data_IF_216569787146
#
_entry.id   IF_216569787146
#
_cell.length_a   1.000
_cell.length_b   1.000
_cell.length_c   1.000
_cell.angle_alpha   90.00
_cell.angle_beta   90.00
_cell.angle_gamma   90.00
#
_symmetry.space_group_name_H-M   'P 1'
#
loop_
_entity.id
_entity.type
_entity.pdbx_description
1 polymer ?
#
# COMPACT_ATOMS: atom_id res chain seq x y z
N UNK A 1 -21.26 -10.31 19.63
CA UNK A 1 -20.43 -9.73 20.77
C UNK A 1 -19.67 -8.59 19.88
N UNK A 2 -20.28 -7.67 19.98
CA UNK A 2 -20.44 -6.48 19.14
C UNK A 2 -19.67 -4.94 20.05
N UNK A 3 -19.15 -5.45 21.26
CA UNK A 3 -18.48 -4.55 22.28
C UNK A 3 -17.72 -3.61 22.71
N UNK A 4 -16.74 -3.57 21.35
CA UNK A 4 -15.63 -3.50 21.72
C UNK A 4 -14.90 -2.08 20.58
N UNK A 5 -15.65 -1.79 19.97
CA UNK A 5 -16.01 -0.66 19.14
C UNK A 5 -16.89 0.39 19.42
N UNK A 6 -18.07 0.09 20.09
CA UNK A 6 -19.23 0.74 20.81
C UNK A 6 -18.45 1.71 21.59
N UNK A 7 -17.50 1.47 21.97
CA UNK A 7 -16.28 2.36 23.35
C UNK A 7 -15.68 3.61 23.17
N UNK A 8 -15.18 2.78 21.67
CA UNK A 8 -14.72 4.21 20.66
C UNK A 8 -15.92 5.16 19.76
N UNK A 9 -15.62 6.22 20.50
CA UNK A 9 -17.03 7.21 19.91
C UNK A 9 -16.70 7.37 18.54
N UNK A 10 -17.09 6.75 17.59
CA UNK A 10 -17.23 7.14 16.19
C UNK A 10 -18.37 7.86 16.17
N UNK A 11 -17.98 8.90 15.42
CA UNK A 11 -19.04 10.15 15.20
C UNK A 11 -20.19 9.68 14.15
N UNK A 12 -21.37 10.07 14.06
CA UNK A 12 -21.93 9.88 12.78
C UNK A 12 -21.71 10.05 11.75
N UNK A 13 -20.93 11.46 11.60
CA UNK A 13 -20.08 11.52 10.26
C UNK A 13 -18.90 10.40 9.87
N UNK A 14 -18.17 10.04 10.80
CA UNK A 14 -17.35 8.76 10.45
C UNK A 14 -17.90 7.43 10.25
N UNK A 15 -19.27 7.57 10.59
CA UNK A 15 -20.41 5.70 10.60
C UNK A 15 -20.66 6.29 9.04
N UNK A 16 -21.12 7.68 8.58
CA UNK A 16 -21.44 7.89 7.19
C UNK A 16 -20.15 7.70 6.52
N UNK A 17 -18.79 7.63 6.32
CA UNK A 17 -17.58 7.78 5.75
C UNK A 17 -17.53 6.26 5.52
N UNK A 18 -17.86 5.25 7.26
CA UNK A 18 -17.66 4.14 7.03
C UNK A 18 -18.63 3.48 6.05
N UNK A 19 -19.45 3.51 5.71
CA UNK A 19 -20.86 2.90 5.32
C UNK A 19 -20.65 3.70 3.76
N UNK A 20 -20.99 4.76 3.46
CA UNK A 20 -20.65 5.44 2.03
C UNK A 20 -19.32 4.94 1.29
N UNK A 21 -18.39 4.61 2.32
CA UNK A 21 -16.77 4.32 1.48
C UNK A 21 -16.54 3.26 0.83
N UNK A 22 -17.84 2.09 1.01
CA UNK A 22 -17.45 1.03 0.82
C UNK A 22 -18.13 0.68 -1.20
N UNK A 23 -17.31 -0.16 -1.59
CA UNK A 23 -17.36 -0.16 -2.94
C UNK A 23 -18.75 -0.61 -3.15
N UNK A 24 -19.61 -1.33 -2.79
CA UNK A 24 -20.74 -1.96 -2.87
C UNK A 24 -21.71 -2.20 -1.54
N UNK A 25 -23.32 -0.94 -1.46
CA UNK A 25 -23.36 -0.96 -0.11
C UNK A 25 -24.76 -2.23 -0.18
N UNK A 26 -24.26 -3.36 0.28
CA UNK A 26 -25.89 -4.32 0.66
C UNK A 26 -26.57 -3.14 1.53
N UNK A 27 -27.81 -4.23 1.03
CA UNK A 27 -29.21 -3.92 0.79
C UNK A 27 -28.96 -3.25 2.62
N UNK A 28 -29.28 -4.00 3.62
CA UNK A 28 -28.78 -3.51 5.03
C UNK A 28 -28.32 -2.50 5.35
N UNK A 29 -27.07 -2.23 4.66
CA UNK A 29 -26.60 -0.61 5.23
C UNK A 29 -27.07 0.03 4.21
N UNK A 30 -27.49 -0.10 3.14
CA UNK A 30 -28.17 0.81 2.64
C UNK A 30 -29.38 2.03 3.21
N UNK A 31 -30.22 0.35 3.55
CA UNK A 31 -30.99 1.07 5.08
C UNK A 31 -30.35 2.27 6.10
N UNK A 32 -29.50 1.38 6.84
CA UNK A 32 -28.25 2.11 7.93
C UNK A 32 -28.03 3.25 7.38
N UNK A 33 -27.31 3.55 6.22
CA UNK A 33 -27.09 4.77 5.40
C UNK A 33 -27.87 5.84 5.25
N UNK A 34 -29.53 5.63 5.11
CA UNK A 34 -30.68 6.45 4.46
C UNK A 34 -31.23 6.92 5.97
N UNK A 35 -30.89 6.11 7.32
CA UNK A 35 -31.39 6.25 8.65
C UNK A 35 -30.39 7.92 9.05
N UNK A 36 -29.07 7.40 9.18
CA UNK A 36 -27.83 8.26 9.19
C UNK A 36 -28.50 9.79 8.67
N UNK A 37 -28.53 9.33 7.41
CA UNK A 37 -28.03 10.59 6.51
C UNK A 37 -29.48 11.66 6.65
N UNK A 38 -30.41 11.28 7.30
CA UNK A 38 -31.78 11.60 7.88
C UNK A 38 -31.40 12.78 9.28
N UNK A 39 -30.20 12.29 9.80
CA UNK A 39 -29.94 13.00 11.12
C UNK A 39 -29.31 14.58 10.72
N UNK A 40 -28.70 15.67 11.78
CA UNK A 40 -28.36 16.68 11.28
C UNK A 40 -26.89 16.15 11.10
N UNK A 41 -25.87 16.56 9.93
CA UNK A 41 -24.63 16.15 9.79
C UNK A 41 -24.12 17.20 9.89
N UNK A 42 -22.43 17.15 10.01
CA UNK A 42 -21.67 18.28 9.59
C UNK A 42 -20.92 17.97 8.03
N UNK A 43 -21.72 17.88 7.26
CA UNK A 43 -21.20 17.63 5.98
C UNK A 43 -19.57 17.77 5.23
N UNK A 44 -19.10 19.27 6.11
CA UNK A 44 -17.86 19.54 5.71
C UNK A 44 -16.78 18.14 6.56
N UNK A 45 -17.33 18.25 7.51
CA UNK A 45 -16.17 16.84 8.04
C UNK A 45 -16.54 15.42 7.19
N UNK A 46 -17.77 15.11 6.85
CA UNK A 46 -18.02 14.06 6.01
C UNK A 46 -17.38 14.03 4.88
N UNK A 47 -17.27 14.99 4.17
CA UNK A 47 -16.28 15.54 2.87
C UNK A 47 -14.87 15.77 3.16
N UNK A 48 -14.37 16.83 3.90
CA UNK A 48 -12.97 16.42 4.32
C UNK A 48 -12.53 14.59 4.65
N UNK A 49 -13.30 13.75 5.82
CA UNK A 49 -12.82 12.64 5.90
C UNK A 49 -12.71 11.72 4.59
N UNK A 50 -13.55 11.72 3.66
CA UNK A 50 -13.41 11.06 2.90
C UNK A 50 -12.65 11.17 1.69
N UNK A 51 -12.46 12.53 1.72
CA UNK A 51 -11.06 12.70 1.12
C UNK A 51 -9.40 12.47 1.57
N UNK A 52 -9.33 12.72 3.19
CA UNK A 52 -8.40 12.26 3.62
C UNK A 52 -8.39 10.58 3.76
N UNK A 53 -9.64 9.61 3.97
CA UNK A 53 -9.08 8.27 3.98
C UNK A 53 -9.19 7.81 2.74
N UNK A 54 -9.02 8.95 1.41
CA UNK A 54 -9.15 8.57 0.11
C UNK A 54 -10.37 7.71 -0.42
N UNK A 55 -11.56 7.48 0.14
CA UNK A 55 -12.70 6.80 -0.09
C UNK A 55 -14.06 7.78 -0.35
N UNK A 56 -13.94 9.11 -1.35
CA UNK A 56 -14.69 10.09 -1.67
C UNK A 56 -15.11 9.51 -2.94
N UNK A 57 -14.66 8.63 -4.35
CA UNK A 57 -15.38 8.06 -5.13
C UNK A 57 -16.22 7.68 -4.51
N UNK A 58 -16.48 6.61 -3.43
CA UNK A 58 -17.46 5.65 -3.37
C UNK A 58 -18.84 6.38 -2.35
N UNK A 59 -17.83 7.21 -2.13
CA UNK A 59 -19.04 7.70 -0.89
C UNK A 59 -19.40 8.82 -1.63
N UNK A 60 -19.48 9.43 -3.02
CA UNK A 60 -19.94 10.20 -4.37
C UNK A 60 -21.12 9.24 -4.76
N UNK A 61 -20.43 8.40 -5.44
CA UNK A 61 -21.31 6.93 -5.95
C UNK A 61 -22.63 6.48 -5.30
N UNK A 62 -22.46 6.14 -3.76
CA UNK A 62 -23.26 5.49 -3.12
C UNK A 62 -24.22 6.74 -2.19
N UNK A 63 -23.89 7.90 -2.59
CA UNK A 63 -24.62 8.71 -2.01
C UNK A 63 -25.43 9.45 -3.61
N UNK A 64 -24.74 9.30 -4.47
CA UNK A 64 -25.84 9.01 -5.91
C UNK A 64 -26.81 8.38 -6.20
N UNK A 65 -26.77 7.11 -5.96
CA UNK A 65 -27.47 5.64 -5.57
C UNK A 65 -28.17 5.77 -4.43
N UNK A 66 -28.20 6.85 -3.30
CA UNK A 66 -29.19 7.07 -2.76
C UNK A 66 -29.98 8.64 -3.16
N UNK A 67 -29.81 8.92 -3.97
CA UNK A 67 -30.60 10.14 -4.97
C UNK A 67 -30.18 11.32 -4.56
N UNK A 68 -28.97 11.54 -3.19
CA UNK A 68 -28.12 12.91 -2.62
C UNK A 68 -29.30 13.20 -1.48
N UNK A 69 -29.81 12.47 -0.73
CA UNK A 69 -30.82 13.05 0.21
C UNK A 69 -30.28 13.35 1.36
N UNK A 70 -30.82 15.08 1.92
CA UNK A 70 -29.99 15.74 2.57
C UNK A 70 -28.55 16.27 2.37
N UNK A 71 -28.14 16.39 1.57
CA UNK A 71 -26.32 16.25 0.72
C UNK A 71 -27.03 17.92 0.59
N UNK A 72 -26.01 18.94 0.78
CA UNK A 72 -26.47 19.95 0.93
C UNK A 72 -25.57 20.17 -1.22
N UNK A 73 -26.25 21.14 -1.78
CA UNK A 73 -25.78 21.29 -3.01
C UNK A 73 -24.22 21.43 -3.37
N UNK A 74 -23.50 22.11 -2.71
CA UNK A 74 -22.24 22.45 -2.86
C UNK A 74 -21.60 21.59 -2.79
N UNK A 75 -21.60 20.58 -1.42
CA UNK A 75 -20.84 19.05 -1.03
C UNK A 75 -21.27 18.24 -2.02
N UNK A 76 -22.37 18.19 -2.51
CA UNK A 76 -22.28 17.49 -3.89
C UNK A 76 -21.54 17.42 -4.91
N UNK A 77 -21.66 18.86 -5.46
CA UNK A 77 -21.06 19.59 -6.59
C UNK A 77 -19.50 19.36 -6.55
N UNK A 78 -18.94 19.83 -5.24
CA UNK A 78 -17.67 18.93 -4.60
C UNK A 78 -17.07 17.46 -5.11
N UNK A 79 -17.85 16.79 -4.22
CA UNK A 79 -17.54 15.45 -4.91
C UNK A 79 -17.94 14.65 -5.84
N UNK A 80 -18.85 15.31 -6.53
CA UNK A 80 -18.49 14.92 -8.37
C UNK A 80 -17.99 15.18 -8.83
N UNK A 81 -17.85 16.82 -8.72
CA UNK A 81 -16.16 16.92 -9.34
C UNK A 81 -14.88 16.33 -9.48
N UNK A 82 -14.69 16.33 -8.42
CA UNK A 82 -13.70 15.42 -7.24
C UNK A 82 -13.75 13.75 -8.14
N UNK A 83 -14.81 12.92 -7.91
CA UNK A 83 -15.05 11.67 -7.93
C UNK A 83 -14.48 11.92 -10.22
N UNK A 84 -15.26 12.73 -10.84
CA UNK A 84 -14.65 12.62 -12.11
C UNK A 84 -13.56 12.96 -12.87
N UNK A 85 -12.31 13.67 -11.56
CA UNK A 85 -11.21 13.88 -11.77
C UNK A 85 -10.29 12.95 -11.64
N UNK A 86 -11.08 11.86 -11.02
CA UNK A 86 -10.24 10.89 -10.12
C UNK A 86 -10.32 9.62 -11.19
N UNK A 87 -11.74 9.53 -12.08
CA UNK A 87 -11.67 8.87 -12.96
C UNK A 87 -10.86 9.34 -13.95
N UNK A 88 -10.81 10.65 -14.54
CA UNK A 88 -10.22 11.01 -15.87
C UNK A 88 -8.21 10.77 -15.65
N UNK A 89 -8.23 10.58 -14.05
CA UNK A 89 -6.73 10.57 -13.68
C UNK A 89 -6.59 9.20 -13.61
N UNK A 90 -7.45 8.19 -13.45
CA UNK A 90 -7.31 6.83 -13.33
C UNK A 90 -7.25 6.24 -15.01
N UNK A 91 -7.91 6.86 -15.60
CA UNK A 91 -7.64 6.50 -17.15
C UNK A 91 -6.95 6.71 -17.56
N UNK A 92 -5.75 8.05 -17.58
CA UNK A 92 -4.19 8.04 -17.56
C UNK A 92 -3.02 7.15 -17.22
N UNK A 93 -3.91 7.02 -15.84
CA UNK A 93 -2.78 5.50 -15.03
C UNK A 93 -3.36 4.42 -15.98
N UNK A 94 -3.96 3.87 -16.21
CA UNK A 94 -4.29 2.77 -17.04
C UNK A 94 -3.56 2.69 -18.21
N UNK A 95 -3.31 3.95 -18.92
CA UNK A 95 -2.79 4.11 -20.38
C UNK A 95 -1.52 4.18 -19.73
N UNK A 96 -0.81 4.35 -18.78
CA UNK A 96 0.74 4.28 -18.63
C UNK A 96 0.97 3.05 -17.87
N UNK A 97 0.28 2.46 -17.26
CA UNK A 97 0.52 1.00 -17.01
C UNK A 97 0.40 0.10 -17.87
N UNK A 98 -0.63 0.26 -18.75
CA UNK A 98 -0.63 -0.92 -20.17
C UNK A 98 0.75 -0.80 -21.42
N UNK A 99 0.96 1.06 -21.34
CA UNK A 99 2.60 0.84 -22.14
C UNK A 99 3.54 0.36 -21.65
N UNK A 100 3.70 0.34 -20.29
CA UNK A 100 4.68 -0.13 -19.17
C UNK A 100 4.67 -2.14 -19.31
N UNK A 101 3.50 -2.67 -19.16
CA UNK A 101 3.04 -4.08 -19.29
C UNK A 101 3.23 -4.32 -20.82
N UNK A 102 3.11 -3.61 -21.84
CA UNK A 102 3.72 -4.36 -23.17
C UNK A 102 4.36 -4.37 -23.34
N UNK A 103 5.65 -2.93 -23.17
CA UNK A 103 7.06 -2.68 -22.99
C UNK A 103 7.88 -4.03 -22.08
N UNK A 104 7.41 -4.70 -20.80
CA UNK A 104 7.61 -5.50 -20.37
C UNK A 104 7.29 -7.26 -20.97
N UNK A 105 6.48 -7.09 -21.93
CA UNK A 105 5.92 -8.50 -22.25
C UNK A 105 6.93 -8.64 -23.43
N UNK A 106 7.24 -8.08 -24.51
CA UNK A 106 8.05 -7.64 -25.45
C UNK A 106 9.14 -8.08 -25.17
N UNK A 107 9.60 -7.87 -24.03
CA UNK A 107 11.03 -7.84 -23.71
C UNK A 107 11.05 -9.38 -22.96
N UNK A 108 9.87 -10.08 -22.84
CA UNK A 108 10.05 -11.44 -22.13
C UNK A 108 10.30 -10.94 -20.27
N UNK A 109 10.14 -10.24 -20.04
CA UNK A 109 10.26 -9.70 -18.41
C UNK A 109 8.76 -10.45 -18.01
N UNK A 110 8.39 -11.22 -16.76
CA UNK A 110 7.18 -11.46 -16.03
C UNK A 110 7.13 -9.86 -15.56
N UNK A 111 6.00 -9.75 -15.43
CA UNK A 111 5.35 -8.50 -14.88
C UNK A 111 4.16 -8.60 -14.60
N UNK A 112 3.54 -7.85 -13.45
CA UNK A 112 2.62 -8.41 -12.54
C UNK A 112 2.24 -7.19 -11.71
N UNK A 113 1.05 -6.16 -12.38
CA UNK A 113 0.69 -5.11 -11.70
C UNK A 113 -0.45 -5.51 -10.53
N UNK A 114 0.47 -4.88 -9.65
CA UNK A 114 0.13 -4.80 -8.06
C UNK A 114 -1.72 -4.12 -7.77
N UNK A 115 -1.47 -3.36 -6.87
CA UNK A 115 -2.54 -2.41 -6.36
C UNK A 115 -2.94 -1.72 -7.38
N UNK A 116 -3.54 -0.58 -7.12
CA UNK A 116 -3.74 0.28 -8.03
C UNK A 116 -4.85 0.48 -8.79
N UNK A 117 -4.79 0.76 -9.83
CA UNK A 117 -5.60 0.49 -11.25
C UNK A 117 -6.08 -0.42 -11.51
N UNK A 118 -5.10 -1.39 -11.34
CA UNK A 118 -5.12 -2.83 -11.28
C UNK A 118 -6.11 -3.55 -10.62
N UNK A 119 -6.20 -3.03 -9.69
CA UNK A 119 -7.02 -3.87 -8.10
C UNK A 119 -7.98 -3.09 -8.13
N UNK A 120 -8.41 -1.88 -8.96
CA UNK A 120 -9.74 -0.97 -9.09
C UNK A 120 -10.22 -1.89 -10.21
N UNK A 121 -9.36 -2.11 -11.27
CA UNK A 121 -10.30 -2.85 -12.41
C UNK A 121 -11.07 -4.06 -11.99
N UNK A 122 -10.14 -5.15 -11.85
CA UNK A 122 -10.68 -6.59 -11.06
C UNK A 122 -11.56 -6.50 -9.76
N UNK A 123 -11.08 -5.89 -8.68
CA UNK A 123 -12.12 -6.24 -7.48
C UNK A 123 -13.10 -4.85 -7.15
N UNK A 124 -13.04 -3.81 -8.19
CA UNK A 124 -14.37 -2.66 -8.17
C UNK A 124 -15.07 -2.75 -9.69
N UNK A 125 -14.45 -3.45 -10.43
CA UNK A 125 -15.01 -3.35 -12.25
C UNK A 125 -15.17 -1.52 -12.53
N UNK A 126 -14.61 -0.73 -11.99
CA UNK A 126 -14.47 0.69 -12.04
C UNK A 126 -13.48 1.20 -11.71
N UNK A 127 -12.67 1.30 -12.39
CA UNK A 127 -10.98 2.33 -12.24
C UNK A 127 -11.67 3.34 -11.52
N UNK A 128 -12.48 4.34 -11.37
CA UNK A 128 -12.69 5.52 -11.43
C UNK A 128 -12.74 5.38 -9.75
N UNK A 129 -13.63 4.14 -9.17
CA UNK A 129 -13.45 4.24 -7.92
C UNK A 129 -12.89 3.90 -6.66
N UNK A 130 -11.33 4.00 -6.97
CA UNK A 130 -10.40 3.47 -5.98
C UNK A 130 -9.58 4.71 -6.34
N UNK A 131 -8.85 5.80 -5.44
CA UNK A 131 -7.78 7.07 -5.80
C UNK A 131 -6.91 6.25 -5.56
N UNK A 132 -6.33 6.30 -6.88
CA UNK A 132 -4.66 5.54 -7.23
C UNK A 132 -3.57 7.02 -7.05
N UNK A 133 -2.61 6.71 -6.93
CA UNK A 133 -1.71 8.05 -6.82
C UNK A 133 -0.40 7.29 -8.09
N UNK A 134 -0.25 6.39 -7.63
CA UNK A 134 1.01 5.60 -8.03
C UNK A 134 0.72 4.27 -9.40
N UNK A 135 1.67 3.95 -9.77
CA UNK A 135 1.73 2.30 -10.17
C UNK A 135 2.91 1.28 -9.95
N UNK A 136 2.47 0.37 -9.26
CA UNK A 136 2.83 -0.27 -8.52
C UNK A 136 2.94 -1.77 -9.57
N UNK A 137 4.31 -2.03 -9.72
CA UNK A 137 4.38 -3.69 -10.55
C UNK A 137 5.57 -4.39 -10.40
N UNK A 138 5.25 -5.82 -9.83
CA UNK A 138 6.23 -6.59 -9.66
C UNK A 138 7.10 -7.70 -10.69
N UNK A 139 8.25 -7.39 -10.30
CA UNK A 139 9.02 -8.55 -11.88
C UNK A 139 9.88 -9.92 -10.81
N UNK A 140 10.56 -10.77 -11.42
CA UNK A 140 10.75 -11.53 -10.71
C UNK A 140 12.41 -10.86 -10.02
N UNK A 141 12.98 -11.32 -8.91
CA UNK A 141 14.46 -10.45 -8.52
C UNK A 141 15.75 -10.94 -9.64
N UNK A 142 15.27 -11.60 -10.23
CA UNK A 142 16.29 -11.92 -11.17
C UNK A 142 16.27 -11.47 -12.80
N UNK A 143 14.92 -10.65 -12.66
CA UNK A 143 14.57 -9.67 -13.75
C UNK A 143 15.02 -8.25 -13.64
N UNK A 144 14.92 -7.93 -12.00
CA UNK A 144 15.14 -6.15 -11.37
C UNK A 144 16.53 -5.58 -13.04
N UNK A 145 17.37 -6.40 -12.74
CA UNK A 145 18.39 -5.50 -13.75
C UNK A 145 18.35 -4.90 -14.84
N UNK A 146 17.52 -6.00 -15.92
CA UNK A 146 16.66 -5.49 -17.37
C UNK A 146 15.69 -4.76 -17.31
N UNK A 147 15.37 -4.99 -16.33
CA UNK A 147 13.76 -4.14 -15.98
C UNK A 147 14.15 -2.85 -15.72
N UNK A 148 14.98 -2.87 -14.83
CA UNK A 148 15.60 -1.16 -14.64
C UNK A 148 15.85 -0.21 -16.12
N UNK A 149 17.30 -1.07 -16.62
CA UNK A 149 17.30 -0.77 -18.03
C UNK A 149 16.71 -0.66 -18.93
N UNK A 150 15.27 -1.37 -19.00
CA UNK A 150 14.45 -1.46 -19.92
C UNK A 150 13.66 -0.10 -19.65
N UNK A 151 13.89 0.62 -18.55
CA UNK A 151 12.84 1.79 -17.88
C UNK A 151 13.82 2.52 -18.76
N UNK A 152 15.07 2.85 -18.62
CA UNK A 152 15.87 3.94 -18.66
C UNK A 152 15.90 3.97 -20.32
N UNK A 153 16.16 3.25 -20.67
CA UNK A 153 16.08 2.97 -22.30
C UNK A 153 14.30 3.69 -23.15
N UNK A 154 13.83 3.25 -22.19
CA UNK A 154 12.17 4.33 -22.12
C UNK A 154 12.48 5.57 -21.68
N UNK A 155 12.93 6.29 -21.44
CA UNK A 155 13.20 7.78 -20.90
C UNK A 155 12.93 7.41 -19.74
N UNK A 156 12.52 6.75 -18.89
CA UNK A 156 12.22 6.72 -17.41
C UNK A 156 13.49 7.07 -16.52
N UNK A 157 12.89 8.24 -15.77
CA UNK A 157 14.22 8.72 -14.83
C UNK A 157 14.20 7.96 -13.09
N UNK A 158 15.40 8.20 -12.61
CA UNK A 158 14.73 7.59 -10.92
C UNK A 158 14.14 8.75 -10.64
N UNK A 159 12.93 8.27 -9.77
CA UNK A 159 12.26 9.12 -8.72
C UNK A 159 12.82 9.99 -7.71
N UNK A 160 13.91 8.80 -7.21
CA UNK A 160 15.08 10.02 -6.01
C UNK A 160 16.41 10.67 -6.94
N UNK A 161 16.92 11.42 -5.94
CA UNK A 161 18.21 11.73 -6.36
C UNK A 161 19.53 10.70 -6.41
N UNK A 162 19.52 9.60 -5.85
CA UNK A 162 20.44 8.69 -5.59
C UNK A 162 21.26 8.09 -6.81
N UNK A 163 20.51 8.15 -7.90
CA UNK A 163 21.73 7.97 -9.70
C UNK A 163 21.66 6.65 -9.48
N UNK A 164 20.69 5.58 -8.99
CA UNK A 164 21.79 4.25 -8.79
C UNK A 164 22.09 3.65 -10.58
N UNK A 165 23.32 2.98 -10.59
CA UNK A 165 23.90 2.87 -11.62
C UNK A 165 23.44 1.08 -11.78
N UNK A 166 23.42 0.60 -12.93
CA UNK A 166 23.11 -0.76 -13.48
C UNK A 166 23.86 -1.25 -12.35
N UNK A 167 24.85 -1.44 -12.03
CA UNK A 167 25.91 -2.03 -11.32
C UNK A 167 26.10 -2.09 -10.03
N UNK A 168 25.15 -1.39 -9.57
CA UNK A 168 24.54 -1.19 -7.83
C UNK A 168 23.71 -2.08 -7.95
N UNK A 169 22.69 -2.40 -9.06
CA UNK A 169 21.30 -2.64 -8.73
C UNK A 169 21.32 -4.27 -7.67
N UNK A 170 22.27 -5.15 -8.30
CA UNK A 170 22.68 -6.24 -7.78
C UNK A 170 22.55 -6.44 -6.48
N UNK A 171 23.41 -5.21 -5.63
CA UNK A 171 23.95 -5.02 -4.70
C UNK A 171 22.42 -4.61 -3.77
N UNK A 172 21.78 -3.62 -4.15
CA UNK A 172 21.12 -2.89 -3.90
C UNK A 172 19.40 -3.60 -3.77
N UNK A 173 19.14 -4.63 -4.72
CA UNK A 173 18.38 -5.97 -4.56
C UNK A 173 18.11 -7.01 -3.35
N UNK A 174 19.32 -6.35 -2.68
CA UNK A 174 19.57 -7.00 -1.40
C UNK A 174 18.91 -6.38 -0.42
N UNK A 175 18.73 -5.32 -0.55
CA UNK A 175 18.12 -4.45 1.03
C UNK A 175 17.07 -3.57 0.81
N UNK A 176 16.63 -2.88 -0.52
CA UNK A 176 15.37 -2.58 -1.13
C UNK A 176 14.85 -3.76 -1.88
N UNK A 177 13.44 -3.03 -1.62
CA UNK A 177 12.39 -3.91 -2.71
C UNK A 177 11.62 -3.39 -3.60
N UNK A 178 12.17 -2.27 -3.76
CA UNK A 178 11.31 -1.43 -5.03
C UNK A 178 12.25 -0.44 -5.24
N UNK A 179 12.13 -0.20 -6.42
CA UNK A 179 12.40 1.45 -7.10
C UNK A 179 11.73 2.13 -7.70
N UNK A 180 11.78 3.68 -7.43
CA UNK A 180 10.37 4.63 -7.78
C UNK A 180 11.23 5.24 -9.34
N UNK A 181 10.45 5.15 -10.15
CA UNK A 181 10.49 6.07 -11.64
C UNK A 181 9.28 6.84 -12.23
N UNK A 182 9.95 8.03 -12.42
CA UNK A 182 9.30 9.35 -13.38
C UNK A 182 8.70 8.72 -14.90
N UNK A 183 8.23 8.90 -15.24
CA UNK A 183 8.26 9.14 -16.63
C UNK A 183 8.79 10.05 -17.63
N UNK A 184 8.89 9.89 -19.09
CA UNK A 184 9.35 10.84 -19.53
C UNK A 184 8.17 11.58 -19.68
N UNK A 185 9.21 13.67 -19.88
CA UNK A 185 8.23 14.20 -19.38
C UNK A 185 7.26 14.76 -20.27
N UNK A 186 6.77 14.18 -21.46
CA UNK A 186 6.15 14.24 -22.67
C UNK A 186 4.68 13.36 -22.18
N UNK A 187 4.93 12.19 -21.25
CA UNK A 187 3.90 11.57 -20.50
C UNK A 187 3.28 12.82 -19.50
N UNK A 188 2.13 11.64 -19.17
CA UNK A 188 0.83 12.38 -17.98
C UNK A 188 2.27 11.67 -16.99
N UNK A 189 2.16 12.85 -15.20
CA UNK A 189 3.16 12.37 -14.56
C UNK A 189 2.01 11.41 -13.32
N UNK A 190 3.37 10.44 -13.07
CA UNK A 190 3.13 9.41 -12.16
C UNK A 190 4.42 8.89 -11.56
N UNK A 191 4.09 8.47 -10.67
CA UNK A 191 4.91 7.29 -10.26
C UNK A 191 4.99 5.77 -10.41
N UNK A 192 6.17 4.97 -10.79
CA UNK A 192 5.99 4.06 -11.25
C UNK A 192 6.89 3.29 -9.97
N UNK A 193 6.43 2.32 -9.77
CA UNK A 193 7.54 1.61 -8.36
C UNK A 193 7.82 0.16 -8.88
N UNK A 194 8.83 -0.05 -9.01
CA UNK A 194 9.30 -1.38 -9.39
C UNK A 194 9.55 -2.15 -8.21
N UNK A 195 8.97 -2.84 -7.98
CA UNK A 195 9.07 -4.25 -6.82
C UNK A 195 9.45 -5.36 -7.25
N UNK A 196 10.36 -5.76 -6.67
CA UNK A 196 10.70 -7.04 -6.60
C UNK A 196 10.40 -8.35 -5.40
N UNK A 197 9.91 -8.05 -4.44
CA UNK A 197 9.08 -8.23 -2.98
C UNK A 197 7.99 -7.52 -2.57
N UNK A 198 7.02 -8.29 -1.80
CA UNK A 198 6.06 -7.44 -1.51
C UNK A 198 6.04 -7.87 0.09
N UNK A 199 6.98 -8.21 0.79
CA UNK A 199 7.08 -8.20 1.91
C UNK A 199 8.24 -7.47 2.72
N UNK A 200 7.90 -6.29 2.64
CA UNK A 200 8.74 -5.31 3.69
C UNK A 200 10.11 -6.28 4.43
N UNK A 201 10.73 -5.95 3.50
CA UNK A 201 12.53 -6.34 4.88
C UNK A 201 12.37 -7.66 5.85
N UNK A 202 11.00 -8.30 5.80
CA UNK A 202 10.82 -9.12 6.86
C UNK A 202 11.49 -10.57 6.89
N UNK A 203 12.08 -11.31 5.44
CA UNK A 203 12.84 -12.11 5.33
C UNK A 203 13.61 -12.41 4.22
N UNK A 204 12.92 -11.46 2.98
CA UNK A 204 14.05 -11.64 2.00
C UNK A 204 14.26 -13.18 1.44
N UNK A 205 13.08 -13.68 1.41
CA UNK A 205 12.88 -14.96 1.14
C UNK A 205 12.66 -15.65 0.04
N UNK A 206 13.73 -16.47 -0.84
CA UNK A 206 13.52 -16.87 -2.26
C UNK A 206 12.40 -18.03 -1.97
N UNK A 207 12.24 -18.28 -0.82
CA UNK A 207 10.83 -19.26 -0.77
C UNK A 207 9.34 -18.39 -1.06
N UNK A 208 9.54 -17.21 -0.37
CA UNK A 208 7.98 -16.95 -0.26
C UNK A 208 8.45 -16.32 -1.78
N UNK A 209 8.76 -15.81 -2.71
CA UNK A 209 8.96 -15.32 -3.81
C UNK A 209 8.64 -16.48 -4.87
N UNK A 210 9.27 -17.51 -4.95
CA UNK A 210 9.27 -18.68 -5.34
C UNK A 210 6.99 -19.07 -5.43
N UNK A 211 7.23 -18.90 -4.02
CA UNK A 211 5.88 -19.44 -3.46
C UNK A 211 4.45 -18.84 -4.39
N UNK A 212 4.63 -17.07 -4.41
CA UNK A 212 4.06 -16.20 -5.03
C UNK A 212 3.98 -16.47 -6.23
N UNK A 213 5.10 -16.36 -6.93
CA UNK A 213 5.17 -16.49 -8.51
C UNK A 213 4.53 -18.08 -8.83
N UNK A 214 5.07 -18.93 -8.21
CA UNK A 214 4.35 -20.21 -8.36
C UNK A 214 2.59 -20.07 -8.42
N UNK A 215 2.21 -19.65 -7.91
CA UNK A 215 0.87 -19.56 -7.24
C UNK A 215 0.36 -18.01 -8.27
N UNK A 216 0.77 -17.59 -8.99
CA UNK A 216 0.38 -16.27 -10.22
C UNK A 216 -0.41 -16.83 -10.91
N UNK A 217 -1.29 -16.25 -11.39
CA UNK A 217 -2.27 -16.77 -12.90
C UNK A 217 -2.19 -15.92 -13.66
N UNK A 218 -2.75 -15.61 -15.16
CA UNK A 218 -3.25 -15.10 -15.76
C UNK A 218 -4.08 -14.71 -15.83
N UNK A 219 -4.28 -13.23 -16.56
CA UNK A 219 -5.45 -12.86 -16.34
C UNK A 219 -5.68 -11.20 -17.58
N UNK A 220 -6.50 -10.92 -18.51
CA UNK A 220 -6.71 -9.87 -18.52
C UNK A 220 -6.60 -8.61 -18.37
N UNK A 221 -5.95 -7.73 -18.60
CA UNK A 221 -6.31 -6.21 -18.24
C UNK A 221 -5.90 -5.28 -19.62
N UNK A 222 -7.37 -4.64 -19.83
CA UNK A 222 -7.14 -4.18 -21.00
C UNK A 222 -6.81 -4.30 -22.25
N UNK A 223 -6.86 -5.61 -22.41
CA UNK A 223 -6.19 -6.40 -23.64
C UNK A 223 -5.08 -7.15 -23.92
N UNK A 224 -4.43 -6.99 -22.97
CA UNK A 224 -2.95 -7.21 -22.51
C UNK A 224 -3.17 -8.87 -21.47
N UNK A 225 -2.14 -9.61 -21.88
CA UNK A 225 -2.01 -10.53 -20.70
C UNK A 225 -1.13 -10.07 -19.99
N UNK A 226 -1.31 -10.50 -18.24
CA UNK A 226 -0.74 -9.96 -17.20
C UNK A 226 -0.85 -11.41 -16.63
N UNK A 227 0.40 -11.27 -15.65
CA UNK A 227 0.31 -12.08 -14.15
C UNK A 227 -0.32 -11.24 -13.62
N UNK A 228 -1.35 -11.70 -12.28
CA UNK A 228 -1.97 -11.63 -11.13
C UNK A 228 -1.42 -12.23 -9.94
N UNK A 229 -1.42 -12.37 -8.67
CA UNK A 229 -1.40 -12.45 -7.63
C UNK A 229 -2.49 -13.36 -7.26
N UNK A 230 -2.42 -15.05 -6.84
CA UNK A 230 -3.75 -15.49 -6.84
C UNK A 230 -4.69 -14.99 -5.29
N UNK A 231 -5.57 -15.12 -5.46
CA UNK A 231 -6.47 -14.43 -4.53
C UNK A 231 -6.00 -14.45 -2.65
N UNK A 232 -5.46 -15.83 -2.40
CA UNK A 232 -4.59 -15.81 -1.09
C UNK A 232 -3.57 -14.99 -0.95
N UNK A 233 -2.63 -14.79 -1.87
CA UNK A 233 -1.18 -13.76 -2.00
C UNK A 233 -1.52 -12.53 -2.47
N UNK A 234 -3.02 -11.92 -2.64
CA UNK A 234 -3.54 -10.57 -2.88
C UNK A 234 -3.98 -10.48 -1.61
N UNK A 235 -4.86 -11.36 -0.95
CA UNK A 235 -4.93 -11.15 0.49
C UNK A 235 -4.22 -10.45 1.48
N UNK A 236 -2.31 -11.28 1.34
CA UNK A 236 -1.94 -11.38 2.47
C UNK A 236 -1.23 -9.96 1.85
N UNK A 237 -0.80 -9.55 0.73
CA UNK A 237 -0.03 -8.65 -0.18
C UNK A 237 -0.93 -7.31 0.49
N UNK A 238 -2.08 -7.34 0.21
CA UNK A 238 -3.00 -6.20 0.86
C UNK A 238 -3.13 -5.96 2.07
N UNK A 239 -2.92 -6.76 3.51
CA UNK A 239 -2.67 -7.06 4.52
C UNK A 239 -1.37 -6.51 5.32
N UNK A 240 -0.21 -6.87 4.27
CA UNK A 240 1.04 -6.22 4.48
C UNK A 240 0.94 -5.02 4.29
N UNK A 241 0.83 -4.72 2.83
CA UNK A 241 0.86 -3.04 2.39
C UNK A 241 -0.53 -2.27 3.39
N UNK A 242 -1.29 -2.68 4.01
CA UNK A 242 -2.11 -1.28 4.92
C UNK A 242 -1.17 -1.44 6.18
N UNK A 243 -0.49 -2.79 6.33
CA UNK A 243 0.32 -2.68 8.05
C UNK A 243 1.51 -1.47 7.85
N UNK A 244 1.78 -1.96 6.40
CA UNK A 244 3.40 -1.01 5.47
C UNK A 244 2.91 0.62 5.83
N UNK A 245 1.73 0.71 5.56
CA UNK A 245 1.08 2.28 5.92
C UNK A 245 0.63 2.60 7.36
N UNK A 246 0.57 1.35 8.27
CA UNK A 246 0.09 2.25 9.38
C UNK A 246 -1.43 1.77 9.35
N UNK A 247 -1.92 0.93 8.41
CA UNK A 247 -3.57 1.10 8.38
C UNK A 247 -3.77 2.58 8.36
N UNK A 248 -3.10 3.56 8.25
CA UNK A 248 -3.67 5.14 8.00
C UNK A 248 -4.41 5.76 6.52
N UNK A 249 -5.65 4.58 6.73
CA UNK A 249 -6.58 5.02 5.48
C UNK A 249 -7.41 4.50 5.34
N UNK A 250 -8.81 4.57 5.67
CA UNK A 250 -9.63 3.79 5.24
C UNK A 250 -10.03 2.70 3.49
N UNK A 251 -9.03 3.63 1.91
CA UNK A 251 -9.00 3.02 1.66
C UNK A 251 -8.42 1.48 1.28
N UNK A 252 -7.14 1.24 1.89
CA UNK A 252 -6.67 -0.06 2.20
C UNK A 252 -7.58 -0.59 2.90
N UNK A 253 -7.98 -0.74 4.01
CA UNK A 253 -8.86 -1.68 4.83
C UNK A 253 -10.38 -1.91 3.71
N UNK A 254 -10.91 -1.13 2.74
CA UNK A 254 -11.70 -1.35 2.06
C UNK A 254 -11.65 -1.96 1.03
N UNK A 255 -10.15 -1.89 0.65
CA UNK A 255 -9.40 -3.23 -0.53
C UNK A 255 -9.62 -4.60 0.00
N UNK A 256 -9.31 -4.64 1.67
CA UNK A 256 -9.28 -5.87 2.33
C UNK A 256 -10.33 -6.41 2.40
N UNK A 257 -11.33 -5.71 2.99
CA UNK A 257 -13.32 -5.91 2.96
C UNK A 257 -13.62 -6.32 1.38
N UNK A 258 -13.39 -5.88 0.73
CA UNK A 258 -14.14 -5.81 -0.74
C UNK A 258 -13.62 -7.22 -1.57
N UNK A 259 -12.12 -7.56 -1.13
CA UNK A 259 -11.45 -8.98 -1.87
C UNK A 259 -12.36 -9.78 -0.59
N UNK A 260 -12.25 -9.75 0.50
CA UNK A 260 -13.04 -11.08 1.61
C UNK A 260 -14.43 -11.37 1.43
N UNK A 261 -14.87 -10.01 0.71
CA UNK A 261 -16.79 -10.44 0.20
C UNK A 261 -16.60 -11.06 -1.12
N UNK A 262 -15.60 -10.76 -2.01
CA UNK A 262 -15.67 -11.34 -3.36
C UNK A 262 -14.95 -12.22 -3.92
N UNK A 263 -13.87 -12.55 -3.22
CA UNK A 263 -13.43 -13.35 -3.73
C UNK A 263 -13.35 -14.80 -2.84
N UNK A 264 -13.28 -16.08 -3.53
CA UNK A 264 -13.36 -17.46 -3.12
C UNK A 264 -12.27 -17.39 -2.37
N UNK A 265 -11.60 -18.15 -1.03
CA UNK A 265 -10.40 -18.15 -0.48
C UNK A 265 -10.62 -20.09 -0.01
N UNK A 266 -9.37 -20.71 0.15
CA UNK A 266 -8.89 -21.43 0.62
C UNK A 266 -8.54 -20.97 2.11
N UNK A 267 -8.58 -20.47 3.06
CA UNK A 267 -8.54 -19.79 4.13
C UNK A 267 -7.35 -20.88 5.02
N UNK A 268 -7.55 -22.39 4.85
CA UNK A 268 -6.29 -23.47 5.57
C UNK A 268 -4.97 -22.67 4.47
N UNK A 269 -4.93 -22.39 3.43
CA UNK A 269 -3.72 -22.29 2.36
C UNK A 269 -3.70 -20.55 2.94
N UNK A 270 -4.68 -19.15 2.84
CA UNK A 270 -4.10 -18.09 3.58
C UNK A 270 -3.18 -18.39 4.46
N UNK A 271 -4.12 -19.04 5.76
CA UNK A 271 -3.42 -19.05 7.18
C UNK A 271 -1.80 -19.62 7.20
N UNK A 272 -1.59 -20.80 6.55
CA UNK A 272 -0.44 -21.50 6.08
C UNK A 272 0.67 -20.13 5.81
N UNK A 273 -0.01 -20.27 4.63
CA UNK A 273 0.78 -18.89 4.14
C UNK A 273 1.54 -17.74 4.73
N UNK A 274 0.16 -17.16 5.78
CA UNK A 274 0.37 -16.18 6.37
C UNK A 274 1.42 -16.60 7.86
N UNK A 275 1.26 -17.61 8.20
CA UNK A 275 2.02 -18.22 9.18
C UNK A 275 3.59 -18.76 8.90
N UNK A 276 3.51 -19.20 7.56
CA UNK A 276 4.49 -19.77 6.96
C UNK A 276 5.73 -18.58 6.81
N UNK A 277 5.35 -17.53 6.17
CA UNK A 277 6.31 -16.61 5.70
C UNK A 277 5.97 -15.31 6.74
N UNK A 278 5.59 -15.57 8.31
CA UNK A 278 5.52 -14.31 9.08
C UNK A 278 4.49 -13.22 9.21
N UNK A 279 3.90 -13.45 8.09
CA UNK A 279 2.69 -12.41 7.73
C UNK A 279 1.66 -12.32 8.81
N UNK A 280 1.29 -13.66 9.71
CA UNK A 280 -0.10 -13.98 10.48
C UNK A 280 -0.99 -12.70 10.85
N UNK A 281 0.29 -11.88 11.33
CA UNK A 281 0.15 -10.32 12.53
C UNK A 281 -0.48 -9.45 11.76
N UNK A 282 -0.04 -9.40 10.55
CA UNK A 282 -0.76 -8.24 9.70
C UNK A 282 -1.69 -8.70 8.97
N UNK A 283 -1.88 -9.81 8.87
CA UNK A 283 -3.53 -10.06 8.51
C UNK A 283 -4.49 -10.24 9.48
N UNK A 284 -4.06 -11.01 10.81
CA UNK A 284 -5.29 -10.47 11.87
C UNK A 284 -5.39 -9.09 12.60
N UNK A 285 -4.57 -8.47 12.27
CA UNK A 285 -5.29 -6.71 12.61
C UNK A 285 -5.84 -6.19 11.48
N UNK A 286 -5.96 -6.72 10.34
CA UNK A 286 -6.37 -6.23 9.42
C UNK A 286 -7.55 -6.53 8.98
N UNK A 287 -7.51 -7.77 9.11
CA UNK A 287 -8.99 -8.63 9.07
C UNK A 287 -9.91 -7.97 9.97
N UNK A 288 -9.57 -8.15 11.67
CA UNK A 288 -10.01 -7.82 13.51
C UNK A 288 -10.28 -6.28 12.71
N UNK A 289 -9.72 -5.26 12.24
CA UNK A 289 -9.95 -3.86 11.82
C UNK A 289 -11.43 -3.69 10.81
N UNK A 290 -10.95 -4.62 9.75
CA UNK A 290 -12.12 -4.49 8.30
C UNK A 290 -13.17 -5.60 9.12
N UNK A 291 -13.50 -6.60 9.75
CA UNK A 291 -14.42 -7.03 10.87
C UNK A 291 -15.25 -5.74 11.77
N UNK A 292 -14.62 -4.95 12.71
CA UNK A 292 -15.52 -4.25 13.24
C UNK A 292 -15.77 -3.01 12.71
N UNK A 293 -15.08 -2.43 11.47
CA UNK A 293 -15.47 -1.50 10.82
C UNK A 293 -16.55 -1.35 10.21
N UNK A 294 -16.57 -2.68 8.90
CA UNK A 294 -17.56 -2.96 7.86
C UNK A 294 -18.41 -4.70 8.21
N UNK A 295 -17.97 -5.44 9.49
CA UNK A 295 -18.87 -6.27 9.01
C UNK A 295 -18.11 -7.50 8.39
N UNK A 296 -17.06 -7.22 8.06
CA UNK A 296 -16.40 -8.52 6.68
C UNK A 296 -16.58 -9.85 7.44
N UNK A 297 -17.15 -10.45 6.37
CA UNK A 297 -17.37 -12.02 6.65
C UNK A 297 -16.18 -12.52 6.41
N UNK A 298 -16.03 -12.98 7.60
CA UNK A 298 -14.94 -14.13 8.16
C UNK A 298 -14.91 -15.79 8.34
N UNK A 299 -14.36 -16.59 8.00
CA UNK A 299 -14.72 -17.60 8.46
C UNK A 299 -14.77 -18.46 9.58
N UNK A 300 -16.20 -19.04 9.91
CA UNK A 300 -16.01 -19.50 11.61
C UNK A 300 -14.83 -20.23 12.25
N UNK A 301 -13.71 -20.99 11.24
CA UNK A 301 -12.56 -21.37 11.87
C UNK A 301 -11.51 -20.20 12.43
N UNK A 302 -11.78 -19.24 11.86
CA UNK A 302 -11.13 -17.66 12.12
C UNK A 302 -11.83 -17.07 13.31
N UNK A 303 -10.30 -16.94 14.49
CA UNK A 303 -10.68 -16.57 15.67
C UNK A 303 -10.56 -14.69 15.18
N UNK A 304 -10.80 -13.96 15.40
CA UNK A 304 -10.76 -12.54 14.85
C UNK A 304 -10.58 -12.10 16.82
N UNK A 305 -9.71 -11.19 16.84
CA UNK A 305 -8.92 -10.74 17.87
C UNK A 305 -9.44 -9.31 18.09
N UNK A 306 -9.34 -8.48 19.36
CA UNK A 306 -9.87 -7.63 19.28
C UNK A 306 -8.85 -6.32 18.74
N UNK A 307 -9.08 -5.29 17.78
CA UNK A 307 -8.45 -4.17 17.54
C UNK A 307 -7.76 -3.38 18.44
N UNK A 308 -6.20 -3.54 18.05
CA UNK A 308 -5.08 -2.83 19.15
C UNK A 308 -5.85 -1.78 19.79
N UNK A 309 -5.52 -0.98 20.72
CA UNK A 309 -6.08 0.43 20.86
C UNK A 309 -4.71 1.07 20.92
N UNK A 310 -3.70 1.15 19.86
CA UNK A 310 -2.39 1.36 19.57
C UNK A 310 -3.22 2.16 17.70
N UNK A 311 -4.17 1.23 17.28
CA UNK A 311 -4.43 1.22 15.79
C UNK A 311 -5.54 2.12 15.70
N UNK A 312 -5.35 3.57 15.18
CA UNK A 312 -6.19 4.87 15.11
C UNK A 312 -7.51 4.01 13.67
N UNK A 313 -8.50 4.37 14.31
CA UNK A 313 -9.58 3.48 13.08
C UNK A 313 -9.88 4.74 12.38
N UNK A 314 -9.18 6.06 12.27
CA UNK A 314 -9.40 6.85 11.82
C UNK A 314 -8.29 8.19 12.12
N UNK A 315 -7.62 7.80 11.25
CA UNK A 315 -5.75 8.30 10.95
C UNK A 315 -6.18 9.71 10.86
N UNK A 316 -7.04 10.85 10.08
CA UNK A 316 -7.07 11.60 9.93
C UNK A 316 -5.60 12.70 10.79
N UNK A 317 -4.71 12.95 10.20
CA UNK A 317 -3.47 13.42 10.74
C UNK A 317 -2.33 13.74 11.57
N UNK A 318 -2.35 11.65 11.59
CA UNK A 318 -0.83 11.23 12.43
C UNK A 318 0.30 11.68 11.64
N UNK A 319 1.00 11.99 12.67
CA UNK A 319 2.78 13.11 11.89
C UNK A 319 3.27 11.62 11.17
N UNK A 320 3.91 12.35 10.21
CA UNK A 320 4.93 11.52 9.38
C UNK A 320 6.14 11.13 11.00
N UNK A 321 6.07 9.88 10.82
CA UNK A 321 7.35 9.20 11.53
C UNK A 321 8.88 9.17 10.93
N UNK A 322 9.96 9.23 11.67
CA UNK A 322 11.09 8.62 11.38
C UNK A 322 11.11 7.69 11.04
N UNK A 323 11.99 6.77 10.04
CA UNK A 323 12.03 5.38 10.04
C UNK A 323 12.65 4.73 11.44
N UNK A 324 12.76 4.93 12.59
CA UNK A 324 12.78 4.13 13.27
C UNK A 324 11.93 4.14 14.36
N UNK A 325 10.68 5.00 14.71
CA UNK A 325 9.70 4.70 15.17
C UNK A 325 8.92 3.58 14.14
N UNK A 326 8.72 3.63 12.96
CA UNK A 326 8.13 2.99 11.98
C UNK A 326 8.79 1.40 12.04
N UNK A 327 10.11 1.63 12.21
CA UNK A 327 10.70 0.21 12.48
C UNK A 327 10.21 -0.54 13.97
N UNK A 328 9.91 0.52 14.90
CA UNK A 328 9.49 -0.43 16.33
C UNK A 328 7.81 -0.69 15.85
N UNK A 329 7.34 0.06 15.52
CA UNK A 329 5.83 -0.50 14.93
C UNK A 329 5.97 -2.01 14.39
N UNK A 330 6.52 -2.17 13.46
CA UNK A 330 6.76 -2.90 12.55
C UNK A 330 7.05 -4.19 13.53
N UNK A 331 8.41 -3.61 14.11
CA UNK A 331 8.69 -5.19 15.26
C UNK A 331 7.44 -5.48 15.59
N UNK A 332 6.38 -5.44 16.17
CA UNK A 332 5.67 -5.48 16.71
C UNK A 332 4.56 -6.31 16.24
N UNK A 333 4.97 -6.74 14.87
CA UNK A 333 4.32 -7.43 14.18
C UNK A 333 5.09 -9.12 14.02
N UNK A 334 6.18 -9.31 14.30
CA UNK A 334 7.18 -10.02 14.71
C UNK A 334 6.15 -10.97 15.87
N UNK A 335 5.86 -12.61 15.84
CA UNK A 335 5.46 -13.01 17.28
C UNK A 335 6.94 -13.18 17.96
N UNK A 336 7.83 -13.85 17.55
CA UNK A 336 9.19 -14.67 18.52
C UNK A 336 10.28 -13.27 18.38
N UNK A 337 10.72 -13.51 19.55
CA UNK A 337 11.86 -12.32 20.18
C UNK A 337 12.90 -12.18 18.89
N UNK A 338 13.09 -13.49 18.48
CA UNK A 338 14.73 -13.55 17.77
C UNK A 338 14.20 -12.69 16.14
N UNK A 339 12.65 -13.23 15.72
CA UNK A 339 12.64 -12.16 14.40
C UNK A 339 12.59 -11.04 14.60
N UNK A 340 11.98 -10.18 15.51
CA UNK A 340 12.37 -8.71 16.25
C UNK A 340 13.37 -8.27 15.96
N UNK A 341 14.63 -9.03 16.80
CA UNK A 341 16.00 -8.77 16.69
C UNK A 341 16.69 -8.82 15.51
N UNK A 342 16.10 -9.90 14.49
CA UNK A 342 16.58 -10.54 13.08
C UNK A 342 16.01 -9.06 12.04
N UNK A 343 15.18 -8.38 12.73
CA UNK A 343 14.42 -7.01 12.13
C UNK A 343 15.22 -5.87 12.22
N UNK A 344 14.94 -5.84 13.43
CA UNK A 344 16.05 -5.22 13.70
C UNK A 344 17.56 -4.39 13.24
N UNK A 345 17.98 -6.10 13.03
CA UNK A 345 19.83 -5.85 12.95
C UNK A 345 19.36 -5.70 11.43
N UNK A 346 18.79 -6.17 10.64
CA UNK A 346 18.91 -5.96 9.36
C UNK A 346 18.37 -4.61 8.86
N UNK A 347 17.41 -3.66 9.80
CA UNK A 347 17.46 -1.92 9.55
C UNK A 347 18.69 -1.55 10.34
N UNK A 348 19.72 -2.18 11.13
CA UNK A 348 20.26 -0.88 11.29
C UNK A 348 22.12 -1.56 10.09
N UNK A 349 21.95 -2.81 10.07
CA UNK A 349 23.05 -3.01 9.41
C UNK A 349 23.58 -3.34 7.91
N UNK A 350 21.99 -3.64 7.20
CA UNK A 350 21.56 -3.29 5.80
C UNK A 350 21.75 -1.60 5.20
N UNK A 351 22.69 -1.79 4.29
CA UNK A 351 23.23 -0.38 3.44
C UNK A 351 21.29 -0.25 2.56
N UNK A 352 21.03 1.16 2.69
CA UNK A 352 20.02 1.83 1.84
C UNK A 352 20.97 2.64 0.87
N UNK A 353 19.81 2.95 -0.41
CA UNK A 353 20.22 4.09 -1.00
C UNK A 353 20.94 5.75 -0.41
N UNK A 354 20.76 5.43 1.34
CA UNK A 354 21.08 6.72 1.78
C UNK A 354 22.71 6.50 1.71
N UNK A 355 23.34 5.29 2.22
CA UNK A 355 24.90 5.30 1.54
C UNK A 355 25.38 5.52 0.33
N UNK A 356 24.74 5.19 -0.78
CA UNK A 356 25.47 5.40 -1.71
C UNK A 356 24.78 7.19 -2.24
N UNK A 357 24.15 7.91 -1.72
CA UNK A 357 23.92 9.12 -1.45
C UNK A 357 25.40 9.91 -0.91
N UNK A 358 25.39 9.07 0.50
CA UNK A 358 26.40 9.93 1.24
C UNK A 358 27.76 9.46 1.33
N UNK A 359 28.75 8.20 0.36
CA UNK A 359 29.85 8.05 -0.34
C UNK A 359 29.55 7.18 -1.31
N UNK A 360 29.83 7.19 -2.78
CA UNK A 360 30.19 6.72 -3.47
C UNK A 360 31.23 5.35 -3.57
N UNK A 361 30.94 4.34 -3.89
CA UNK A 361 32.26 3.30 -3.62
C UNK A 361 32.41 3.06 -4.90
N UNK A 362 34.03 3.07 -5.39
CA UNK A 362 34.11 1.57 -7.26
C UNK A 362 33.39 0.56 -6.96
N UNK A 363 33.08 0.08 -8.16
CA UNK A 363 32.28 -1.08 -8.16
C UNK A 363 33.73 -2.20 -7.45
N UNK A 364 32.87 -2.86 -7.03
CA UNK A 364 33.82 -4.26 -6.25
C UNK A 364 33.69 -4.00 -5.17
N UNK A 365 33.67 -2.79 -3.86
CA UNK A 365 34.16 -2.17 -2.66
C UNK A 365 32.68 -2.00 -2.56
N UNK A 366 31.50 -2.92 -2.89
CA UNK A 366 30.31 -2.64 -2.11
C UNK A 366 29.78 -3.17 -0.43
N UNK A 367 30.95 -4.48 -0.22
CA UNK A 367 31.07 -4.89 1.04
C UNK A 367 31.27 -3.60 2.45
N UNK A 368 32.00 -2.46 1.87
CA UNK A 368 32.14 -1.35 2.26
C UNK A 368 30.73 -0.84 2.69
N UNK A 369 29.73 -0.58 2.38
CA UNK A 369 28.22 -0.16 3.07
C UNK A 369 28.06 -0.23 3.99
N UNK A 370 28.16 -1.65 4.56
CA UNK A 370 28.19 -2.29 5.71
C UNK A 370 28.60 -1.38 7.05
N UNK A 371 29.73 -1.35 6.73
CA UNK A 371 30.37 -0.34 8.00
C UNK A 371 29.95 1.19 7.65
N UNK A 372 30.22 1.60 6.82
CA UNK A 372 29.65 3.26 6.40
C UNK A 372 27.84 3.47 6.29
N UNK A 373 27.49 2.12 6.76
CA UNK A 373 25.83 2.53 7.08
C UNK A 373 26.07 2.75 8.61
N UNK A 374 26.83 2.05 9.49
CA UNK A 374 26.71 2.04 10.98
C UNK A 374 27.57 4.03 11.21
N UNK A 375 28.41 4.05 10.57
CA UNK A 375 29.34 5.21 10.32
C UNK A 375 28.00 6.62 10.44
N UNK A 376 27.25 6.61 9.25
CA UNK A 376 26.31 7.57 8.67
C UNK A 376 25.09 7.67 9.92
N UNK A 377 24.50 6.37 10.38
CA UNK A 377 23.76 6.29 11.76
C UNK A 377 24.36 6.93 12.92
N UNK A 378 25.95 6.54 12.80
CA UNK A 378 25.88 7.33 14.57
C UNK A 378 26.06 8.88 13.96
N UNK A 379 26.43 9.69 13.11
CA UNK A 379 26.54 10.63 12.68
C UNK A 379 25.05 11.27 12.79
N UNK A 380 24.19 10.49 11.94
CA UNK A 380 22.58 10.95 12.20
C UNK A 380 21.65 11.14 13.48
N UNK A 381 22.66 9.82 14.18
CA UNK A 381 21.66 9.96 15.94
C UNK A 381 22.49 10.93 16.53
N UNK A 382 23.76 11.50 16.45
CA UNK A 382 25.06 12.49 17.20
C UNK A 382 23.88 14.14 16.75
N UNK A 383 23.75 13.78 15.53
CA UNK A 383 23.19 15.49 14.95
C UNK A 383 21.81 15.48 15.58
N UNK A 384 20.95 14.38 15.53
CA UNK A 384 19.35 14.28 16.32
C UNK A 384 19.32 15.07 17.98
N UNK A 385 20.68 13.94 18.25
CA UNK A 385 20.83 14.70 19.94
C UNK A 385 21.46 16.18 20.41
N UNK A 386 22.26 16.56 19.13
CA UNK A 386 22.88 17.87 19.55
C UNK A 386 21.78 18.95 19.42
N UNK A 387 20.60 18.60 18.64
CA UNK A 387 19.69 19.87 18.27
C UNK A 387 20.01 20.45 16.62
N UNK A 388 21.33 20.00 16.05
CA UNK A 388 21.90 20.59 14.99
C UNK A 388 21.11 20.32 13.18
N UNK A 389 19.88 19.21 14.29
CA UNK A 389 19.11 18.70 12.78
C UNK A 389 18.43 19.78 11.82
N UNK A 390 18.39 21.40 12.41
CA UNK A 390 17.65 22.48 11.56
C UNK A 390 17.97 22.67 10.57
N UNK A 391 19.60 22.94 10.40
CA UNK A 391 20.36 22.79 9.17
C UNK A 391 20.57 21.98 7.65
N UNK A 392 21.05 20.88 8.10
CA UNK A 392 21.59 19.30 7.34
C UNK A 392 20.42 18.18 7.20
N UNK A 393 19.26 18.37 6.97
CA UNK A 393 18.09 17.26 6.55
C UNK A 393 18.18 17.54 4.82
N UNK A 394 19.02 18.00 4.17
CA UNK A 394 19.09 17.84 2.79
C UNK A 394 20.64 16.91 3.11
N UNK A 395 21.52 16.79 3.40
CA UNK A 395 23.19 16.26 3.78
C UNK A 395 22.88 14.84 4.07
N UNK A 396 21.78 14.27 4.52
CA UNK A 396 21.65 12.85 5.47
C UNK A 396 21.02 11.77 5.02
N UNK A 397 20.44 12.41 4.00
CA UNK A 397 18.85 11.65 3.52
C UNK A 397 17.89 11.02 4.70
N UNK A 398 17.59 11.92 5.46
CA UNK A 398 16.83 11.24 7.18
C UNK A 398 15.56 12.01 6.71
#
# INVERSE_FOLDING_TARGET
MNGDVEDRQVSSEQRCVLLLGQANLASEDQEKACRLLAEPLAWQLITRSAYEEGVYPAVARNLRRLGWRHVPEVRRNELEAAERLNAARNALLVRGLGRVLERFDRAGIPVMPLKGVALADSLYGDVGLRVCSDLDILVPRSAVPHAFELLQADGYEQADRSQVKPSDINFLARSAMEFGFTPPASAFPYLLELHWDIAWRWRGDAAMADDLWGAARRRQFWGIEVWTLSPEWELLYLAVHAARHRWQGLKWLVDIHEVCTRAKFDWDTVTDKARRFGLDRALAISLSACQALFGTPLPPSYSVRPVPSWLPLFPASAPQMGEWREALLVRRLFRRRLDRLRYLARIALRPTLGELEFLRLPAGLGALYYPLRLVRLSIATACAVSGLAAGHRNCLGL
#
